data_IF_747830902733
#
_entry.id   IF_747830902733
#
_cell.length_a   1.000
_cell.length_b   1.000
_cell.length_c   1.000
_cell.angle_alpha   90.00
_cell.angle_beta   90.00
_cell.angle_gamma   90.00
#
_symmetry.space_group_name_H-M   'P 1'
#
loop_
_entity.id
_entity.type
_entity.pdbx_description
1 polymer ?
#
# COMPACT_ATOMS: atom_id res chain seq x y z
N UNK A 1 8.45 -36.47 -37.39
CA UNK A 1 9.09 -36.99 -36.55
C UNK A 1 10.23 -36.01 -36.77
N UNK A 2 10.19 -35.53 -35.63
CA UNK A 2 11.64 -35.00 -35.03
C UNK A 2 12.43 -35.53 -33.91
N UNK A 3 13.65 -35.65 -34.29
CA UNK A 3 14.67 -36.57 -33.31
C UNK A 3 14.73 -35.74 -31.89
N UNK A 4 14.24 -36.28 -30.89
CA UNK A 4 14.66 -36.37 -29.38
C UNK A 4 16.30 -35.77 -29.47
N UNK A 5 16.63 -34.68 -28.61
CA UNK A 5 18.00 -34.12 -28.57
C UNK A 5 17.57 -34.44 -26.67
N UNK A 6 18.20 -35.28 -26.22
CA UNK A 6 19.06 -35.87 -24.86
C UNK A 6 19.69 -34.50 -24.69
N UNK A 7 19.21 -33.86 -23.62
CA UNK A 7 20.43 -33.22 -22.81
C UNK A 7 20.83 -32.89 -21.34
N UNK A 8 21.99 -33.78 -20.76
CA UNK A 8 22.32 -34.50 -20.01
C UNK A 8 22.95 -33.61 -19.32
N UNK A 9 22.83 -33.41 -17.84
CA UNK A 9 22.87 -32.76 -16.68
C UNK A 9 24.73 -32.39 -16.45
N UNK A 10 25.06 -30.95 -15.66
CA UNK A 10 25.65 -30.76 -14.67
C UNK A 10 25.21 -30.21 -13.38
N UNK A 11 25.17 -31.04 -12.48
CA UNK A 11 24.25 -30.44 -10.96
C UNK A 11 25.82 -29.70 -10.40
N UNK A 12 25.65 -28.71 -10.15
CA UNK A 12 26.31 -27.75 -9.48
C UNK A 12 26.63 -28.17 -8.16
N UNK A 13 27.63 -28.65 -7.15
CA UNK A 13 27.82 -29.52 -5.90
C UNK A 13 27.45 -27.64 -5.04
N UNK A 14 27.24 -27.41 -3.78
CA UNK A 14 27.04 -26.71 -2.96
C UNK A 14 28.73 -26.76 -2.33
N UNK A 15 29.48 -25.86 -2.54
CA UNK A 15 30.56 -25.37 -1.51
C UNK A 15 30.39 -25.41 -0.41
N UNK A 16 31.26 -25.78 1.03
CA UNK A 16 30.78 -25.69 2.23
C UNK A 16 31.51 -24.74 2.87
N UNK A 17 30.52 -24.45 4.19
CA UNK A 17 30.68 -23.47 4.95
C UNK A 17 32.59 -23.16 5.53
N UNK A 18 33.23 -21.38 5.67
CA UNK A 18 34.42 -21.63 6.14
C UNK A 18 33.76 -21.34 7.40
N UNK A 19 34.59 -21.85 8.20
CA UNK A 19 34.99 -21.54 9.93
C UNK A 19 35.51 -20.60 10.29
N UNK A 20 35.60 -19.34 10.92
CA UNK A 20 36.21 -18.23 11.58
C UNK A 20 35.68 -18.00 12.87
N UNK A 21 36.58 -18.01 13.63
CA UNK A 21 36.02 -17.88 15.36
C UNK A 21 37.78 -17.13 15.69
N UNK A 22 37.67 -16.16 16.17
CA UNK A 22 37.44 -14.54 16.38
C UNK A 22 38.68 -14.04 17.19
N UNK A 23 39.49 -13.18 16.90
CA UNK A 23 40.31 -12.20 17.48
C UNK A 23 40.62 -10.64 17.54
N UNK A 24 40.10 -9.83 18.30
CA UNK A 24 40.35 -8.97 18.81
C UNK A 24 41.09 -8.06 18.23
N UNK A 25 40.76 -6.59 17.13
CA UNK A 25 41.85 -5.57 17.11
C UNK A 25 40.68 -4.49 17.03
N UNK A 26 40.94 -3.01 17.57
CA UNK A 26 40.48 -2.00 18.29
C UNK A 26 40.06 -0.99 16.80
N UNK A 27 39.56 -0.21 16.59
CA UNK A 27 38.74 0.76 15.97
C UNK A 27 39.90 1.90 15.95
N UNK A 28 40.19 2.80 14.65
CA UNK A 28 40.93 4.04 14.62
C UNK A 28 39.81 4.88 14.05
N UNK A 29 40.06 5.88 14.02
CA UNK A 29 39.33 7.26 13.82
C UNK A 29 39.83 8.11 12.54
N UNK A 30 39.13 7.92 11.31
CA UNK A 30 39.76 8.91 10.28
C UNK A 30 39.54 10.36 10.25
N UNK A 31 40.57 10.83 10.34
CA UNK A 31 41.26 12.34 10.45
C UNK A 31 41.20 13.22 9.21
N UNK A 32 40.35 14.16 9.12
CA UNK A 32 40.46 15.38 8.12
C UNK A 32 41.08 15.90 7.49
N UNK A 33 41.48 16.28 6.06
CA UNK A 33 42.98 16.79 6.02
C UNK A 33 42.49 18.68 5.44
N UNK A 34 43.62 19.60 5.77
CA UNK A 34 42.52 20.97 5.73
C UNK A 34 42.87 21.60 4.50
N UNK A 35 42.43 22.74 4.50
CA UNK A 35 41.66 23.84 3.75
C UNK A 35 43.54 24.95 3.12
N UNK A 36 43.33 25.12 2.24
CA UNK A 36 44.55 26.02 1.45
C UNK A 36 44.24 27.17 0.91
N UNK A 37 43.70 28.23 0.89
CA UNK A 37 43.38 29.50 0.15
C UNK A 37 44.52 30.01 -1.26
N UNK A 38 43.77 30.21 -2.33
CA UNK A 38 44.60 31.39 -2.85
C UNK A 38 43.40 32.07 -4.01
N UNK A 39 42.51 33.35 -3.78
CA UNK A 39 42.64 34.28 -4.70
C UNK A 39 42.12 34.37 -5.95
N UNK A 40 41.16 35.13 -6.11
CA UNK A 40 40.54 35.68 -7.45
C UNK A 40 41.63 36.75 -8.29
N UNK A 41 41.19 37.02 -9.54
CA UNK A 41 40.49 38.37 -9.86
C UNK A 41 39.27 38.10 -10.63
N UNK A 42 38.74 39.49 -10.23
CA UNK A 42 37.01 39.70 -10.50
C UNK A 42 36.79 40.18 -12.23
N UNK A 43 35.55 39.80 -12.49
CA UNK A 43 34.93 40.91 -13.38
C UNK A 43 33.06 40.67 -12.79
N UNK A 44 32.98 42.61 -13.28
CA UNK A 44 31.79 42.63 -13.00
C UNK A 44 30.50 42.45 -13.64
N UNK A 45 29.35 42.04 -13.23
CA UNK A 45 28.31 42.87 -13.68
C UNK A 45 26.96 42.34 -12.95
N UNK A 46 27.08 43.49 -11.69
CA UNK A 46 25.37 43.46 -11.06
C UNK A 46 24.04 43.99 -12.26
N UNK A 47 23.36 43.27 -12.02
CA UNK A 47 21.84 43.95 -12.26
C UNK A 47 21.26 43.12 -11.13
N UNK A 48 20.88 44.58 -10.42
CA UNK A 48 19.76 44.46 -9.19
C UNK A 48 18.61 43.93 -9.80
N UNK A 49 17.63 43.44 -9.03
CA UNK A 49 16.14 43.53 -9.21
C UNK A 49 15.46 43.83 -8.17
N UNK A 50 14.32 44.72 -7.44
CA UNK A 50 14.45 44.98 -6.42
C UNK A 50 13.54 44.10 -5.77
N UNK A 51 12.86 44.36 -4.44
CA UNK A 51 11.76 43.24 -3.88
C UNK A 51 10.47 44.09 -3.96
N UNK A 52 9.33 42.86 -4.15
CA UNK A 52 8.09 43.46 -3.77
C UNK A 52 7.46 42.99 -2.51
N UNK A 53 6.99 44.64 -2.41
CA UNK A 53 6.23 44.82 -0.71
C UNK A 53 4.88 44.01 -0.85
N UNK A 54 4.68 43.82 0.45
CA UNK A 54 3.34 43.36 0.96
C UNK A 54 2.23 44.71 0.87
N UNK A 55 0.99 44.13 0.39
CA UNK A 55 -0.36 45.21 0.74
C UNK A 55 -1.41 44.39 -0.02
N UNK A 56 -2.64 44.34 0.70
CA UNK A 56 -3.97 44.78 0.07
C UNK A 56 -4.88 43.28 0.04
N UNK A 57 -5.50 43.21 1.19
CA UNK A 57 -7.07 43.15 0.99
C UNK A 57 -7.93 41.30 0.16
N UNK A 58 -8.70 40.57 1.11
CA UNK A 58 -9.39 39.71 1.03
C UNK A 58 -10.19 39.50 -0.42
N UNK A 59 -9.40 38.92 -1.51
CA UNK A 59 -10.44 38.63 -2.70
C UNK A 59 -10.51 37.05 -2.45
N UNK A 60 -11.61 36.28 -2.20
CA UNK A 60 -12.64 34.94 -2.13
C UNK A 60 -11.61 33.81 -3.13
N UNK A 61 -11.28 33.19 -2.41
CA UNK A 61 -10.68 31.59 -2.85
C UNK A 61 -11.72 30.55 -3.67
N UNK A 62 -12.89 31.35 -4.44
CA UNK A 62 -13.40 29.71 -5.48
C UNK A 62 -12.62 29.04 -5.44
N UNK A 63 -12.50 28.10 -5.39
CA UNK A 63 -12.08 26.68 -5.91
C UNK A 63 -10.81 26.51 -7.25
N UNK A 64 -9.82 26.18 -6.52
CA UNK A 64 -8.19 26.16 -7.28
C UNK A 64 -8.80 24.49 -7.68
N UNK A 65 -9.29 24.62 -9.01
CA UNK A 65 -8.65 23.69 -10.02
C UNK A 65 -7.30 22.63 -9.61
N UNK A 66 -7.25 21.62 -9.48
CA UNK A 66 -6.31 21.05 -9.20
C UNK A 66 -5.77 20.97 -10.39
N UNK A 67 -4.89 22.06 -10.65
CA UNK A 67 -4.26 21.63 -12.29
C UNK A 67 -3.38 20.31 -12.67
N UNK A 68 -4.74 20.01 -13.64
CA UNK A 68 -4.42 17.97 -14.62
C UNK A 68 -3.03 17.90 -14.68
N UNK A 69 -2.11 16.76 -13.69
CA UNK A 69 -1.59 16.53 -13.44
C UNK A 69 -1.11 15.05 -14.84
N UNK A 70 -0.45 16.00 -15.73
CA UNK A 70 0.12 15.41 -16.96
C UNK A 70 -0.60 14.17 -17.30
N UNK A 71 -0.80 13.94 -18.35
CA UNK A 71 -1.00 12.62 -19.58
C UNK A 71 -0.73 11.84 -19.41
N UNK A 72 -1.92 10.90 -18.41
CA UNK A 72 -2.36 9.69 -18.51
C UNK A 72 -3.21 8.83 -19.55
N UNK A 73 -3.00 9.08 -20.94
CA UNK A 73 -3.71 8.24 -22.06
C UNK A 73 -4.35 7.13 -21.37
N UNK A 74 -5.64 7.18 -22.21
CA UNK A 74 -6.30 5.89 -22.15
C UNK A 74 -5.30 4.65 -22.48
N UNK A 75 -5.23 3.32 -22.27
CA UNK A 75 -4.87 2.12 -22.74
C UNK A 75 -5.42 1.74 -23.54
N UNK A 76 -5.86 2.26 -24.68
CA UNK A 76 -6.81 1.48 -25.93
C UNK A 76 -6.01 0.51 -26.74
N UNK A 77 -4.66 0.23 -26.66
CA UNK A 77 -3.59 -0.90 -27.02
C UNK A 77 -3.37 -2.18 -25.73
N UNK A 78 -4.35 -1.81 -24.71
CA UNK A 78 -4.40 -2.89 -23.65
C UNK A 78 -2.89 -3.81 -23.59
N UNK A 79 -3.01 -4.57 -23.60
CA UNK A 79 -1.57 -5.76 -23.46
C UNK A 79 -1.01 -5.70 -24.68
N UNK A 80 -0.94 -5.27 -25.93
CA UNK A 80 -0.12 -4.79 -26.93
C UNK A 80 0.18 -3.42 -26.78
N UNK A 81 0.17 -2.48 -25.65
CA UNK A 81 0.79 -1.12 -25.56
C UNK A 81 1.46 -1.27 -23.99
N UNK A 82 1.12 -2.21 -22.91
CA UNK A 82 1.34 -2.38 -22.22
C UNK A 82 1.64 -3.54 -21.23
N UNK A 83 3.31 -3.39 -20.34
CA UNK A 83 3.05 -4.41 -19.54
C UNK A 83 3.17 -4.50 -18.29
N UNK A 84 3.56 -5.43 -17.66
CA UNK A 84 3.78 -5.44 -16.07
C UNK A 84 5.46 -5.16 -15.88
N UNK A 85 5.25 -4.10 -15.21
CA UNK A 85 6.68 -3.36 -14.41
C UNK A 85 6.52 -2.78 -13.02
N UNK A 86 7.30 -3.48 -11.99
CA UNK A 86 7.45 -3.09 -10.55
C UNK A 86 8.34 -2.63 -10.34
N UNK A 87 8.37 -1.31 -9.76
CA UNK A 87 9.64 -0.35 -9.62
C UNK A 87 10.10 -0.99 -8.36
N UNK A 88 11.39 -0.19 -7.57
CA UNK A 88 11.74 -0.64 -6.06
C UNK A 88 11.09 -0.10 -5.39
N UNK A 89 10.79 -0.69 -4.09
CA UNK A 89 9.89 0.52 -2.84
C UNK A 89 8.58 -0.39 -2.68
N UNK A 90 8.28 -1.21 -4.11
CA UNK A 90 6.35 -1.35 -3.66
C UNK A 90 6.64 -3.15 -2.82
N UNK A 91 5.81 -3.20 -2.11
CA UNK A 91 4.97 -3.72 -0.97
C UNK A 91 4.37 -4.99 -2.11
N UNK A 92 4.15 -6.26 -2.57
CA UNK A 92 3.58 -7.22 -3.11
C UNK A 92 3.05 -7.88 -2.21
N UNK A 93 1.63 -8.60 -2.46
CA UNK A 93 0.81 -9.28 -1.57
C UNK A 93 1.42 -10.90 -2.42
N UNK A 94 0.96 -11.87 -1.85
CA UNK A 94 1.19 -13.02 -2.49
C UNK A 94 0.80 -13.70 -3.45
N UNK A 95 -0.10 -12.75 -4.19
CA UNK A 95 -0.14 -13.22 -5.77
C UNK A 95 0.92 -12.19 -6.36
N UNK A 96 1.72 -11.48 -6.21
CA UNK A 96 2.39 -10.46 -6.76
C UNK A 96 1.63 -9.32 -7.27
N UNK A 97 1.08 -9.02 -6.69
CA UNK A 97 0.04 -7.83 -7.37
C UNK A 97 0.67 -6.19 -5.83
N UNK A 98 1.11 -5.65 -6.62
CA UNK A 98 1.50 -4.33 -5.75
C UNK A 98 0.66 -3.66 -4.96
N UNK A 99 0.49 -4.11 -3.81
CA UNK A 99 -0.73 -3.82 -2.71
C UNK A 99 0.17 -1.93 -2.38
N UNK A 100 1.11 -1.82 -1.86
CA UNK A 100 2.24 -0.43 -2.04
C UNK A 100 2.92 -0.24 -3.26
N UNK A 101 2.32 0.44 -4.35
CA UNK A 101 3.34 0.52 -5.43
C UNK A 101 3.77 2.13 -5.05
N UNK A 102 4.96 1.91 -5.77
CA UNK A 102 6.00 2.99 -5.48
C UNK A 102 6.49 2.85 -6.80
N UNK A 103 7.70 4.48 -7.07
CA UNK A 103 8.16 4.55 -8.33
C UNK A 103 7.24 5.17 -9.79
N UNK A 104 8.02 4.30 -10.60
CA UNK A 104 7.21 3.83 -11.58
C UNK A 104 6.29 2.64 -12.23
N UNK A 105 5.83 1.96 -10.94
CA UNK A 105 5.24 1.08 -11.22
C UNK A 105 3.55 0.67 -12.22
N UNK A 106 4.05 -0.17 -13.37
CA UNK A 106 2.91 -0.39 -13.83
C UNK A 106 2.07 -1.61 -13.69
N UNK A 107 1.08 -2.57 -13.80
CA UNK A 107 0.96 -3.45 -13.05
C UNK A 107 -0.48 -4.14 -14.32
N UNK A 108 -0.44 -4.77 -15.50
CA UNK A 108 -1.52 -5.27 -15.94
C UNK A 108 -2.06 -6.40 -15.18
N UNK A 109 -3.56 -6.27 -15.09
CA UNK A 109 -4.71 -7.04 -14.79
C UNK A 109 -5.40 -7.52 -16.50
N UNK A 110 -4.96 -8.86 -16.93
CA UNK A 110 -5.17 -9.60 -17.90
C UNK A 110 -6.65 -9.79 -18.08
N UNK A 111 -7.07 -10.26 -18.93
CA UNK A 111 -8.74 -10.50 -19.21
C UNK A 111 -8.99 -11.42 -17.83
N UNK A 112 -8.57 -12.18 -18.32
CA UNK A 112 -8.95 -13.61 -16.81
C UNK A 112 -7.87 -13.93 -16.09
N UNK A 113 -7.21 -12.42 -15.47
CA UNK A 113 -6.21 -12.51 -14.37
C UNK A 113 -7.24 -12.51 -12.66
N UNK A 114 -7.02 -13.28 -12.32
CA UNK A 114 -7.69 -13.26 -10.48
C UNK A 114 -6.61 -12.95 -9.71
N UNK A 115 -6.65 -11.42 -9.84
CA UNK A 115 -5.99 -10.61 -8.60
C UNK A 115 -7.07 -9.85 -7.98
N UNK A 116 -7.27 -10.95 -6.65
CA UNK A 116 -8.35 -10.40 -5.64
C UNK A 116 -8.12 -8.99 -5.41
N UNK A 117 -6.83 -8.20 -5.34
CA UNK A 117 -6.64 -7.03 -4.92
C UNK A 117 -6.61 -5.52 -5.75
N UNK A 118 -7.30 -6.10 -7.27
CA UNK A 118 -6.61 -5.34 -8.00
C UNK A 118 -7.55 -4.16 -7.82
N UNK A 119 -7.23 -2.77 -7.81
CA UNK A 119 -8.15 -1.94 -7.58
C UNK A 119 -7.92 -1.21 -5.92
N UNK A 120 -7.26 -2.11 -5.40
CA UNK A 120 -6.96 -2.32 -3.85
C UNK A 120 -5.39 -1.24 -3.56
N UNK A 121 -5.60 -0.40 -2.19
CA UNK A 121 -4.14 -0.56 -2.24
C UNK A 121 -4.07 -0.28 -0.51
N UNK A 122 -2.91 -0.74 -0.08
CA UNK A 122 -2.67 -1.06 1.29
C UNK A 122 -2.61 0.27 2.61
N UNK A 123 -2.20 1.80 1.77
CA UNK A 123 -2.29 2.70 2.54
C UNK A 123 -3.59 4.04 2.25
N UNK A 124 -3.58 4.84 3.53
CA UNK A 124 -4.66 5.42 3.29
C UNK A 124 -4.26 6.56 2.48
N UNK A 125 -6.03 6.42 2.14
CA UNK A 125 -6.33 7.29 0.57
C UNK A 125 -7.35 8.16 0.37
N UNK A 126 -7.08 8.78 -0.51
CA UNK A 126 -8.26 9.67 -1.13
C UNK A 126 -8.80 8.81 -2.49
N UNK A 127 -10.33 8.76 -3.03
CA UNK A 127 -10.63 8.36 -4.18
C UNK A 127 -10.73 9.07 -5.20
N UNK A 128 -11.06 9.47 -6.15
CA UNK A 128 -11.83 10.38 -6.96
C UNK A 128 -11.83 9.21 -8.43
N UNK A 129 -13.44 9.12 -8.70
CA UNK A 129 -13.28 8.98 -10.21
C UNK A 129 -13.04 9.53 -11.52
N UNK A 130 -12.65 9.36 -12.38
CA UNK A 130 -12.41 9.73 -13.39
C UNK A 130 -13.35 10.65 -14.14
N UNK A 131 -13.21 11.03 -15.54
CA UNK A 131 -14.63 11.03 -16.17
C UNK A 131 -15.33 10.08 -16.66
N UNK A 132 -16.95 9.89 -16.69
CA UNK A 132 -17.11 8.92 -16.96
C UNK A 132 -17.33 9.23 -18.53
N UNK A 133 -16.55 7.79 -19.18
CA UNK A 133 -16.46 7.28 -20.60
C UNK A 133 -16.72 5.87 -20.49
N UNK A 134 -18.12 5.65 -21.81
CA UNK A 134 -18.58 4.35 -21.98
C UNK A 134 -17.90 3.36 -21.99
N UNK A 135 -16.51 3.32 -22.20
CA UNK A 135 -15.87 2.09 -22.39
C UNK A 135 -14.61 1.89 -21.11
N UNK A 136 -14.41 3.03 -20.40
CA UNK A 136 -13.62 3.11 -19.14
C UNK A 136 -14.10 3.23 -17.91
N UNK A 137 -13.79 2.48 -16.69
CA UNK A 137 -13.82 3.44 -15.61
C UNK A 137 -12.55 3.77 -14.73
N UNK A 138 -12.52 4.60 -14.59
CA UNK A 138 -11.07 5.29 -14.04
C UNK A 138 -11.31 5.34 -12.82
N UNK A 139 -10.21 5.25 -11.70
CA UNK A 139 -10.02 5.66 -10.25
C UNK A 139 -9.12 6.44 -10.34
N UNK A 140 -8.79 7.19 -9.61
CA UNK A 140 -7.45 7.85 -9.07
C UNK A 140 -7.04 7.74 -7.65
N UNK A 141 -6.35 7.44 -7.08
CA UNK A 141 -5.45 7.41 -5.57
C UNK A 141 -4.93 8.32 -5.07
N UNK A 142 -5.00 8.79 -4.11
CA UNK A 142 -4.21 10.15 -3.70
C UNK A 142 -3.66 9.38 -2.12
N UNK A 143 -2.59 9.19 -2.15
CA UNK A 143 -1.99 9.11 -0.77
C UNK A 143 -2.25 9.90 0.46
N UNK A 144 -2.58 9.75 1.26
CA UNK A 144 -3.03 11.06 2.57
C UNK A 144 -1.17 10.90 3.42
N UNK A 145 -0.73 9.73 3.24
CA UNK A 145 0.89 9.57 3.68
C UNK A 145 0.49 9.23 5.13
N UNK A 146 1.16 9.30 6.60
CA UNK A 146 1.14 8.62 7.03
C UNK A 146 1.23 9.40 8.56
N UNK A 147 0.19 9.77 9.24
CA UNK A 147 0.59 9.49 11.42
C UNK A 147 1.89 9.16 11.98
N UNK A 148 2.68 10.01 12.22
CA UNK A 148 3.73 9.44 12.93
C UNK A 148 4.02 10.00 14.25
N UNK A 149 4.54 9.48 15.31
CA UNK A 149 5.66 9.79 16.49
C UNK A 149 6.73 10.88 16.09
N UNK A 150 6.46 11.92 17.00
CA UNK A 150 7.67 12.60 17.35
C UNK A 150 9.28 12.61 17.87
N UNK A 151 8.95 11.27 18.91
CA UNK A 151 9.69 10.82 19.78
C UNK A 151 10.68 9.97 19.49
N UNK A 152 12.05 10.09 19.50
CA UNK A 152 13.02 9.67 18.79
C UNK A 152 12.84 7.69 19.89
N UNK A 153 13.14 6.85 18.63
CA UNK A 153 12.85 5.30 19.04
C UNK A 153 11.82 5.06 19.11
N UNK A 154 10.75 5.70 18.63
CA UNK A 154 9.28 5.60 18.43
C UNK A 154 8.87 4.83 16.79
N UNK A 155 8.35 4.03 16.70
CA UNK A 155 8.37 3.46 15.32
C UNK A 155 6.78 3.79 14.91
N UNK A 156 6.32 4.44 15.64
CA UNK A 156 4.29 4.47 15.66
C UNK A 156 4.46 4.95 13.99
N UNK A 157 3.56 4.33 13.51
CA UNK A 157 3.18 4.26 11.60
C UNK A 157 1.84 4.21 11.80
N UNK A 158 0.82 5.37 12.07
CA UNK A 158 -0.54 4.79 12.15
C UNK A 158 -1.40 5.39 10.93
N UNK A 159 -2.40 5.13 9.99
CA UNK A 159 -3.04 5.44 9.03
C UNK A 159 -3.96 6.48 9.48
N UNK A 160 -3.57 7.86 8.71
CA UNK A 160 -4.82 8.92 8.06
C UNK A 160 -6.24 8.56 8.60
N UNK A 161 -6.58 9.81 9.47
CA UNK A 161 -8.11 9.49 8.75
C UNK A 161 -8.11 10.11 7.28
N UNK A 162 -9.94 9.39 6.37
CA UNK A 162 -9.90 9.86 5.44
C UNK A 162 -10.65 10.66 4.86
N UNK A 163 -11.71 11.50 6.16
CA UNK A 163 -12.73 12.63 5.92
C UNK A 163 -11.90 13.63 6.01
N UNK A 164 -12.52 14.62 4.94
CA UNK A 164 -12.29 15.94 4.59
C UNK A 164 -11.58 16.70 5.84
N UNK A 165 -11.10 17.65 6.28
CA UNK A 165 -10.68 17.76 6.89
C UNK A 165 -10.57 16.93 8.82
N UNK A 166 -10.83 15.73 8.26
CA UNK A 166 -10.26 14.95 9.36
C UNK A 166 -8.73 14.47 10.43
N UNK A 167 -8.03 14.77 9.24
CA UNK A 167 -6.65 14.81 9.76
C UNK A 167 -6.71 15.81 10.77
N UNK A 168 -6.64 16.80 10.40
CA UNK A 168 -6.70 18.27 11.00
C UNK A 168 -7.18 18.54 12.62
N UNK A 169 -8.50 17.83 12.26
CA UNK A 169 -9.46 18.06 13.71
C UNK A 169 -9.28 16.82 14.73
N UNK A 170 -8.49 15.68 14.15
CA UNK A 170 -7.97 14.88 14.94
C UNK A 170 -6.54 14.82 15.40
N UNK A 171 -5.61 15.67 14.75
CA UNK A 171 -4.19 16.23 15.51
C UNK A 171 -4.38 17.25 16.59
N UNK A 172 -5.84 18.78 16.38
CA UNK A 172 -6.34 19.52 16.96
C UNK A 172 -6.77 18.72 18.46
N UNK A 173 -6.88 17.45 18.71
CA UNK A 173 -7.40 17.25 19.77
C UNK A 173 -6.34 16.69 20.51
N UNK A 174 -4.83 16.42 20.72
CA UNK A 174 -4.05 16.48 20.78
C UNK A 174 -3.84 14.93 21.37
N UNK A 175 -3.87 13.97 20.19
CA UNK A 175 -4.13 12.57 20.51
C UNK A 175 -2.87 11.72 20.73
N UNK A 176 -3.10 10.86 21.58
CA UNK A 176 -1.89 10.03 21.92
C UNK A 176 -1.19 9.34 21.40
N UNK A 177 -0.25 8.95 21.57
CA UNK A 177 0.48 8.31 20.54
C UNK A 177 0.36 6.52 21.05
N UNK A 178 0.39 5.91 20.64
CA UNK A 178 0.20 4.47 20.54
C UNK A 178 0.87 3.58 20.53
N UNK A 179 2.05 4.24 20.19
CA UNK A 179 3.59 3.52 20.70
C UNK A 179 3.60 3.34 21.59
N UNK A 180 4.60 1.78 22.09
CA UNK A 180 4.90 1.58 23.69
C UNK A 180 3.56 1.27 24.30
N UNK A 181 2.45 0.38 23.76
CA UNK A 181 1.39 0.30 24.10
C UNK A 181 0.20 1.78 24.84
N UNK A 182 0.80 2.79 24.39
CA UNK A 182 0.19 3.64 24.63
C UNK A 182 0.70 4.92 25.80
N UNK A 183 2.15 4.36 25.98
CA UNK A 183 3.26 4.68 27.42
C UNK A 183 3.49 5.78 26.43
N UNK A 184 4.23 5.80 25.00
CA UNK A 184 4.61 7.04 24.60
C UNK A 184 4.78 8.27 24.58
N UNK A 185 5.30 9.09 25.18
CA UNK A 185 4.81 10.56 26.03
C UNK A 185 5.03 11.57 23.93
N UNK A 186 4.92 11.17 23.30
CA UNK A 186 5.90 11.78 21.91
C UNK A 186 4.06 12.44 21.32
N UNK A 187 4.06 13.51 20.60
CA UNK A 187 3.07 14.08 20.14
C UNK A 187 2.83 13.80 18.23
N UNK A 188 1.78 13.10 18.37
CA UNK A 188 1.25 12.58 16.90
C UNK A 188 1.41 13.90 16.06
N UNK A 189 1.82 13.55 14.72
CA UNK A 189 2.25 14.66 13.63
C UNK A 189 1.56 13.97 12.75
N UNK A 190 1.00 14.46 11.88
CA UNK A 190 1.31 14.21 10.32
C UNK A 190 1.69 14.53 8.94
N UNK A 191 2.43 13.17 8.28
CA UNK A 191 3.49 13.24 7.37
C UNK A 191 2.69 13.10 6.21
N UNK A 192 2.47 14.20 5.11
CA UNK A 192 1.37 14.09 4.11
C UNK A 192 2.36 13.62 2.85
N UNK A 193 1.76 13.05 2.52
CA UNK A 193 1.93 13.01 0.89
C UNK A 193 1.51 13.19 -0.35
N UNK A 194 2.07 14.54 -1.08
CA UNK A 194 1.88 14.88 -1.91
C UNK A 194 2.08 14.60 -3.38
N UNK A 195 3.39 13.60 -3.51
CA UNK A 195 4.56 13.48 -4.48
C UNK A 195 4.35 12.18 -5.48
N UNK A 196 2.89 11.62 -5.59
CA UNK A 196 2.47 10.93 -5.58
C UNK A 196 1.35 10.52 -6.37
N UNK A 197 1.26 9.79 -7.47
CA UNK A 197 -0.40 9.51 -8.39
C UNK A 197 -0.40 8.45 -8.33
N UNK A 198 -1.54 7.56 -7.52
CA UNK A 198 -2.02 5.98 -8.34
C UNK A 198 -3.55 6.58 -8.90
N UNK A 199 -3.26 5.62 -10.14
CA UNK A 199 -4.52 5.14 -11.34
C UNK A 199 -4.93 3.95 -11.67
N UNK A 200 -6.10 3.62 -12.07
CA UNK A 200 -6.54 2.43 -12.25
C UNK A 200 -7.56 2.55 -13.49
N UNK A 201 -6.92 2.44 -14.33
CA UNK A 201 -8.43 1.79 -15.35
C UNK A 201 -8.85 0.53 -15.64
N UNK A 202 -9.89 0.76 -16.05
CA UNK A 202 -10.66 -0.82 -15.83
C UNK A 202 -11.27 -0.75 -17.11
N UNK A 203 -11.47 -1.64 -18.42
CA UNK A 203 -11.98 -1.51 -19.44
C UNK A 203 -13.23 -2.80 -19.07
N UNK A 204 -14.41 -1.98 -18.87
CA UNK A 204 -15.72 -2.34 -18.99
C UNK A 204 -16.40 -3.68 -19.54
N UNK A 205 -15.63 -3.42 -20.96
CA UNK A 205 -16.48 -4.64 -21.72
C UNK A 205 -15.57 -5.68 -21.61
N UNK A 206 -14.32 -6.15 -21.43
CA UNK A 206 -13.42 -7.22 -21.31
C UNK A 206 -13.20 -7.41 -19.79
N UNK A 207 -13.07 -6.44 -18.58
CA UNK A 207 -12.62 -6.65 -17.74
C UNK A 207 -10.72 -6.75 -17.56
N UNK A 208 -10.39 -6.12 -18.80
CA UNK A 208 -8.74 -5.44 -18.62
C UNK A 208 -8.87 -4.59 -18.06
N UNK A 209 -7.58 -4.59 -17.07
CA UNK A 209 -6.98 -3.20 -15.54
C UNK A 209 -5.78 -2.99 -15.90
N UNK A 210 -5.75 -1.76 -15.73
CA UNK A 210 -4.43 -1.53 -15.20
C UNK A 210 -3.96 -0.59 -14.35
N UNK A 211 -3.27 -0.44 -13.32
CA UNK A 211 -2.50 0.44 -12.57
C UNK A 211 -1.73 0.87 -12.76
N UNK A 212 -1.38 2.40 -12.80
CA UNK A 212 -0.34 3.27 -13.11
C UNK A 212 -0.13 3.81 -11.77
N UNK A 213 1.33 3.74 -11.45
CA UNK A 213 1.73 4.57 -10.14
C UNK A 213 3.17 5.19 -10.59
N UNK A 214 3.16 6.63 -10.27
CA UNK A 214 3.96 7.83 -10.76
C UNK A 214 4.33 8.39 -9.38
N UNK A 215 5.80 8.19 -9.21
CA UNK A 215 6.22 9.26 -8.01
C UNK A 215 6.92 8.66 -6.86
N UNK A 216 7.29 9.03 -5.52
CA UNK A 216 7.92 7.92 -4.90
C UNK A 216 7.53 8.29 -3.17
N UNK A 217 6.59 7.26 -2.80
CA UNK A 217 6.23 7.39 -1.27
C UNK A 217 7.63 7.76 -0.22
N UNK A 218 7.95 8.54 0.45
CA UNK A 218 9.33 8.85 1.25
C UNK A 218 8.38 8.72 2.89
N UNK A 219 7.69 8.14 2.95
CA UNK A 219 7.18 7.86 4.31
C UNK A 219 6.89 6.31 4.77
N UNK A 220 7.18 6.14 6.01
CA UNK A 220 6.86 4.81 6.38
C UNK A 220 5.56 4.32 6.07
N UNK A 221 5.08 3.04 5.76
CA UNK A 221 3.46 2.62 5.64
C UNK A 221 2.94 2.61 6.49
N UNK A 222 1.77 3.51 6.86
CA UNK A 222 0.70 2.86 7.93
C UNK A 222 0.39 1.61 8.34
N UNK A 223 0.34 1.10 9.33
CA UNK A 223 -0.57 0.02 9.22
C UNK A 223 -1.98 -0.19 8.80
N UNK A 224 -2.41 -1.14 8.06
CA UNK A 224 -3.52 -0.95 7.43
C UNK A 224 -4.66 -1.21 8.34
N UNK A 225 -5.75 -0.47 8.73
CA UNK A 225 -6.80 -0.36 9.59
C UNK A 225 -7.92 -1.36 9.10
N UNK A 226 -7.79 -2.18 7.75
CA UNK A 226 -8.73 -3.16 7.40
C UNK A 226 -8.16 -4.08 6.41
N UNK A 227 -8.36 -5.46 6.48
CA UNK A 227 -7.99 -6.26 5.73
C UNK A 227 -8.09 -6.09 4.55
N UNK A 228 -6.94 -6.21 3.71
CA UNK A 228 -7.41 -6.00 2.20
C UNK A 228 -8.35 -7.25 1.30
N UNK A 229 -8.19 -7.34 0.15
CA UNK A 229 -9.59 -8.14 -0.34
C UNK A 229 -8.87 -9.45 -0.22
N UNK A 230 -7.43 -10.14 -0.53
CA UNK A 230 -7.35 -11.43 -0.67
C UNK A 230 -7.23 -12.29 0.93
N UNK A 231 -7.02 -10.79 1.77
CA UNK A 231 -6.91 -11.55 3.52
C UNK A 231 -8.30 -11.62 3.83
N UNK A 232 -9.64 -11.28 3.13
CA UNK A 232 -10.91 -10.61 3.02
C UNK A 232 -11.25 -12.50 2.75
N UNK A 233 -10.55 -12.98 1.30
CA UNK A 233 -10.76 -14.51 1.16
C UNK A 233 -10.31 -14.67 1.95
N UNK A 234 -9.15 -15.07 2.51
CA UNK A 234 -9.02 -16.19 3.02
C UNK A 234 -9.47 -16.26 4.51
N UNK A 235 -9.89 -14.88 4.96
CA UNK A 235 -11.07 -15.27 6.05
C UNK A 235 -12.13 -16.06 6.12
N UNK A 236 -12.41 -15.07 4.96
CA UNK A 236 -14.13 -16.30 4.43
C UNK A 236 -14.03 -17.73 4.04
N UNK A 237 -12.76 -18.15 3.65
CA UNK A 237 -12.26 -19.57 3.75
C UNK A 237 -12.14 -19.99 5.44
N UNK A 238 -11.68 -19.66 5.69
CA UNK A 238 -11.47 -19.93 7.89
C UNK A 238 -12.60 -20.08 7.93
N UNK A 239 -13.28 -19.19 7.88
CA UNK A 239 -15.10 -19.14 8.50
C UNK A 239 -15.74 -19.78 7.73
N UNK A 240 -15.69 -20.75 6.45
CA UNK A 240 -16.56 -21.37 5.87
C UNK A 240 -15.93 -22.89 6.59
N UNK A 241 -14.63 -23.15 6.65
CA UNK A 241 -14.23 -24.76 7.27
C UNK A 241 -14.68 -24.75 8.41
N UNK A 242 -14.72 -23.59 9.44
CA UNK A 242 -15.12 -23.83 10.79
C UNK A 242 -16.02 -22.98 11.00
N UNK A 243 -17.37 -22.83 10.83
CA UNK A 243 -18.61 -21.60 10.93
C UNK A 243 -18.65 -21.45 12.69
N UNK A 244 -18.57 -22.70 13.30
CA UNK A 244 -19.35 -23.00 14.96
C UNK A 244 -17.77 -21.92 15.40
N UNK A 245 -16.00 -21.99 14.97
CA UNK A 245 -15.70 -21.13 16.07
C UNK A 245 -16.16 -19.61 15.96
N UNK A 246 -15.93 -19.50 17.62
CA UNK A 246 -16.34 -18.09 17.85
C UNK A 246 -14.76 -16.68 17.26
N UNK A 247 -15.13 -15.65 17.28
CA UNK A 247 -14.12 -14.72 16.68
C UNK A 247 -13.11 -15.13 17.79
N UNK A 248 -12.93 -14.88 19.10
CA UNK A 248 -11.66 -15.65 19.60
C UNK A 248 -11.10 -16.70 19.61
N UNK A 249 -11.77 -17.80 19.63
CA UNK A 249 -10.67 -18.81 19.07
C UNK A 249 -10.49 -18.96 18.02
N UNK A 250 -10.90 -17.98 16.30
CA UNK A 250 -10.51 -17.63 15.49
C UNK A 250 -9.09 -16.92 15.65
N UNK A 251 -8.98 -15.97 16.66
CA UNK A 251 -8.15 -15.09 16.86
C UNK A 251 -7.26 -16.17 17.36
N UNK A 252 -7.54 -16.79 18.68
CA UNK A 252 -6.22 -17.49 19.59
C UNK A 252 -5.75 -18.81 18.78
N UNK A 253 -6.24 -19.17 17.58
CA UNK A 253 -6.04 -20.41 16.21
C UNK A 253 -6.01 -21.72 17.51
N UNK A 254 -6.15 -22.42 16.60
CA UNK A 254 -5.37 -23.90 17.06
C UNK A 254 -4.28 -24.27 17.40
N UNK A 255 -3.28 -25.10 18.27
CA UNK A 255 -2.24 -25.63 18.07
C UNK A 255 -2.19 -26.37 17.21
N UNK A 256 -1.91 -26.94 15.95
CA UNK A 256 -1.52 -28.01 15.09
C UNK A 256 0.04 -28.50 15.62
N UNK A 257 -0.27 -29.69 15.14
CA UNK A 257 1.45 -30.37 15.97
C UNK A 257 2.45 -29.88 15.76
N UNK A 258 3.35 -30.59 17.00
CA UNK A 258 4.83 -29.65 16.97
C UNK A 258 5.16 -29.44 15.75
N UNK A 259 6.06 -28.11 15.58
CA UNK A 259 6.85 -27.91 14.48
C UNK A 259 5.67 -26.98 13.10
N UNK A 260 4.27 -27.14 12.98
CA UNK A 260 3.67 -26.29 12.31
C UNK A 260 3.02 -24.99 13.12
N UNK A 261 2.98 -24.07 12.21
CA UNK A 261 2.01 -22.67 12.34
C UNK A 261 0.77 -22.65 13.09
N UNK A 262 0.71 -22.06 13.79
CA UNK A 262 -0.80 -21.69 14.47
C UNK A 262 -1.75 -21.31 13.19
N UNK A 263 -3.12 -21.36 13.11
CA UNK A 263 -3.75 -20.90 11.92
C UNK A 263 -4.55 -20.02 12.54
N UNK A 264 -4.21 -19.09 12.98
CA UNK A 264 -4.44 -18.18 13.96
C UNK A 264 -4.97 -17.08 12.34
N UNK A 265 -6.43 -16.32 12.75
CA UNK A 265 -6.84 -15.54 11.53
C UNK A 265 -5.52 -14.26 11.81
N UNK A 266 -4.63 -13.93 12.83
CA UNK A 266 -4.10 -12.60 12.85
C UNK A 266 -2.63 -13.27 11.82
N UNK A 267 -2.72 -14.23 11.61
CA UNK A 267 -1.78 -14.61 10.38
C UNK A 267 -1.92 -14.13 9.31
N UNK A 268 -3.46 -13.68 8.89
CA UNK A 268 -4.20 -13.60 7.64
C UNK A 268 -3.77 -12.22 7.00
N UNK A 269 -4.08 -11.50 8.75
CA UNK A 269 -3.87 -9.81 8.65
C UNK A 269 -3.82 -9.09 10.11
N UNK A 270 -3.00 -8.35 9.86
CA UNK A 270 -2.85 -8.13 11.57
C UNK A 270 -3.73 -7.46 11.91
N UNK A 271 -5.00 -6.87 10.97
CA UNK A 271 -5.98 -6.03 11.83
C UNK A 271 -7.07 -6.86 12.39
N UNK A 272 -7.41 -8.30 12.05
CA UNK A 272 -7.62 -9.22 12.88
C UNK A 272 -7.49 -9.83 14.06
N UNK A 273 -6.13 -9.22 14.73
CA UNK A 273 -6.38 -9.12 16.30
C UNK A 273 -7.45 -8.73 16.29
N UNK A 274 -7.98 -7.34 16.08
CA UNK A 274 -9.17 -6.75 16.65
C UNK A 274 -10.30 -7.57 16.68
N UNK A 275 -10.70 -8.19 18.40
CA UNK A 275 -11.54 -8.56 17.95
C UNK A 275 -12.76 -8.46 17.72
N UNK A 276 -13.44 -7.07 17.80
CA UNK A 276 -14.84 -6.71 17.38
C UNK A 276 -14.80 -6.55 15.50
N UNK A 277 -13.22 -6.17 15.32
CA UNK A 277 -13.40 -6.19 13.87
C UNK A 277 -13.90 -7.66 13.65
N UNK A 278 -12.87 -8.85 13.78
CA UNK A 278 -12.93 -9.83 13.91
C UNK A 278 -14.43 -10.48 13.97
N UNK A 279 -15.29 -10.32 15.08
CA UNK A 279 -16.60 -10.42 15.23
C UNK A 279 -17.80 -9.94 14.01
N UNK A 280 -17.30 -8.62 14.02
CA UNK A 280 -18.22 -7.93 12.15
C UNK A 280 -18.12 -8.79 11.28
N UNK A 281 -16.55 -9.17 11.19
CA UNK A 281 -16.55 -9.48 9.32
C UNK A 281 -17.03 -11.19 9.45
N UNK A 282 -16.99 -11.72 10.12
CA UNK A 282 -17.51 -13.38 10.48
C UNK A 282 -19.58 -13.36 10.70
N UNK A 283 -19.37 -12.53 11.46
CA UNK A 283 -21.21 -11.85 11.22
C UNK A 283 -21.36 -12.04 10.01
N UNK A 284 -20.97 -11.32 9.07
CA UNK A 284 -21.45 -10.34 7.60
C UNK A 284 -21.15 -12.24 7.09
N UNK A 285 -20.03 -12.91 7.03
CA UNK A 285 -19.79 -14.08 6.13
C UNK A 285 -20.84 -15.24 6.87
N UNK A 286 -20.91 -15.63 8.09
CA UNK A 286 -21.96 -16.26 8.34
C UNK A 286 -23.56 -15.82 7.98
N UNK A 287 -24.32 -14.80 8.00
CA UNK A 287 -25.30 -14.41 7.06
C UNK A 287 -25.35 -14.69 5.88
N UNK A 288 -24.37 -14.26 5.35
CA UNK A 288 -24.28 -14.67 3.60
C UNK A 288 -24.61 -16.14 3.80
N UNK A 289 -23.78 -17.30 4.11
CA UNK A 289 -24.00 -18.44 3.74
C UNK A 289 -25.21 -18.99 3.83
N UNK A 290 -25.85 -17.97 4.75
CA UNK A 290 -27.04 -18.61 5.58
C UNK A 290 -28.31 -18.24 4.57
N UNK A 291 -28.04 -16.89 3.52
CA UNK A 291 -28.75 -16.62 2.52
C UNK A 291 -28.48 -17.16 0.97
N UNK A 292 -27.27 -17.59 1.51
CA UNK A 292 -26.70 -18.14 -0.26
C UNK A 292 -27.04 -19.56 -0.30
N UNK A 293 -27.74 -20.41 1.30
CA UNK A 293 -28.47 -21.60 0.83
C UNK A 293 -29.77 -21.81 0.41
N UNK A 294 -30.43 -20.44 0.32
CA UNK A 294 -31.84 -20.13 -0.29
C UNK A 294 -31.51 -20.43 -1.77
N UNK A 295 -31.95 -21.23 -2.34
CA UNK A 295 -32.38 -21.54 -3.69
C UNK A 295 -31.70 -20.28 -4.85
N UNK A 296 -30.78 -21.24 -5.63
CA UNK A 296 -30.53 -21.31 -7.15
C UNK A 296 -30.14 -19.97 -7.90
N UNK A 297 -28.82 -20.33 -7.72
CA UNK A 297 -28.42 -19.11 -8.94
C UNK A 297 -27.02 -18.55 -8.66
N UNK A 298 -25.45 -18.66 -9.28
CA UNK A 298 -24.87 -18.21 -9.78
C UNK A 298 -24.56 -16.37 -9.25
N UNK A 299 -24.74 -16.79 -7.45
CA UNK A 299 -24.46 -15.25 -6.54
C UNK A 299 -23.10 -15.81 -5.90
N UNK A 300 -22.48 -16.02 -5.38
CA UNK A 300 -20.80 -16.60 -5.36
C UNK A 300 -19.90 -15.24 -5.29
N UNK A 301 -20.15 -14.75 -6.31
CA UNK A 301 -19.14 -13.85 -7.45
C UNK A 301 -19.57 -12.48 -7.37
N UNK A 302 -20.82 -12.49 -7.39
CA UNK A 302 -21.39 -10.60 -6.96
C UNK A 302 -20.91 -10.69 -5.05
N UNK A 303 -21.01 -11.42 -4.97
CA UNK A 303 -20.54 -11.49 -3.11
C UNK A 303 -19.22 -10.57 -2.58
N UNK A 304 -18.05 -11.18 -3.66
CA UNK A 304 -16.77 -10.48 -4.01
C UNK A 304 -16.88 -9.02 -4.66
N UNK A 305 -17.22 -8.90 -5.71
CA UNK A 305 -17.49 -7.39 -5.69
C UNK A 305 -18.56 -6.73 -5.12
N UNK A 306 -19.19 -7.04 -4.39
CA UNK A 306 -20.16 -6.43 -3.52
C UNK A 306 -19.42 -5.91 -2.22
N UNK A 307 -18.99 -6.76 -1.39
CA UNK A 307 -18.12 -7.05 -0.92
C UNK A 307 -16.80 -6.25 -0.83
N UNK A 308 -15.95 -5.88 -1.87
CA UNK A 308 -15.31 -5.02 -2.46
C UNK A 308 -15.26 -3.20 -2.39
N UNK A 309 -16.64 -3.53 -3.47
CA UNK A 309 -17.53 -2.07 -3.73
C UNK A 309 -16.77 -1.10 -2.32
N UNK A 310 -16.88 -1.20 -1.75
CA UNK A 310 -16.56 -0.15 -0.13
C UNK A 310 -15.43 0.11 -0.46
N UNK A 311 -14.76 0.44 -1.46
CA UNK A 311 -13.24 0.25 -1.47
C UNK A 311 -12.83 1.81 -2.21
N UNK A 312 -14.51 2.55 -2.65
CA UNK A 312 -14.71 3.91 -3.17
C UNK A 312 -14.66 4.81 -1.64
#
# INVERSE_FOLDING_TARGET
>A
MPRKKIISAQILHPTRPVDHDPRTTTPSTPSIPPSTTLSNPASDTLRQIPPPQLSGGPEDLTSAEHKDVANWQFPVAMDQGFLTYIDHGCVLDRQGYPLYPNGSTVFVRPIDGEFANFGAVGYSKRSSNGAKLDEWRVIRIYCLGVLRCNQDGCDYAGPPLTGHGKIEEFLSSNPTCKGLAGCCPGKIYWESCSDTHCRFDYHKKTGWGLLQHRGFHKHQWPSSKKPDPLAKKDLTKTVKNNPKATALQLKIGNITAPGKPTTSVVNIHESLGNSDRLRHLRQQILQQMDFGSSKGGDGGDKFMHDLFEWQL
#
